data_IF_914962454473
#
_entry.id   IF_914962454473
#
_cell.length_a   1.000
_cell.length_b   1.000
_cell.length_c   1.000
_cell.angle_alpha   90.00
_cell.angle_beta   90.00
_cell.angle_gamma   90.00
#
_symmetry.space_group_name_H-M   'P 1'
#
loop_
_entity.id
_entity.type
_entity.pdbx_description
1 polymer ?
#
# COMPACT_ATOMS: atom_id res chain seq x y z
N UNK A 1 5.88 14.76 3.62
CA UNK A 1 5.65 13.84 1.99
C UNK A 1 5.77 14.81 1.03
N UNK A 2 5.20 15.97 0.37
CA UNK A 2 5.15 16.67 -0.49
C UNK A 2 7.05 16.84 -0.71
N UNK A 3 7.46 17.68 0.82
CA UNK A 3 8.73 18.04 0.56
C UNK A 3 10.17 17.32 0.41
N UNK A 4 9.92 15.58 0.57
CA UNK A 4 10.60 14.31 0.68
C UNK A 4 10.65 14.07 -1.13
N UNK A 5 9.08 14.13 -1.66
CA UNK A 5 8.87 13.73 -3.07
C UNK A 5 9.84 15.00 -4.25
N UNK A 6 9.22 16.53 -3.84
CA UNK A 6 10.09 17.38 -4.27
C UNK A 6 12.25 17.18 -4.23
N UNK A 7 12.46 16.76 -3.26
CA UNK A 7 14.06 17.02 -3.21
C UNK A 7 14.44 15.21 -4.02
N UNK A 8 13.18 14.35 -4.48
CA UNK A 8 13.83 13.11 -5.63
C UNK A 8 13.76 11.87 -4.21
N UNK A 9 13.98 12.07 -2.62
CA UNK A 9 14.09 11.19 -2.00
C UNK A 9 12.91 10.23 -1.61
N UNK A 10 13.05 8.79 -1.04
CA UNK A 10 12.10 7.58 -0.68
C UNK A 10 10.81 8.61 0.01
N UNK A 11 9.90 7.65 0.14
CA UNK A 11 9.07 8.52 0.93
C UNK A 11 8.81 8.16 2.19
N UNK A 12 9.42 6.53 2.88
CA UNK A 12 9.82 6.05 3.71
C UNK A 12 11.37 6.31 4.66
N UNK A 13 12.16 6.52 4.09
CA UNK A 13 13.64 7.11 4.76
C UNK A 13 13.97 8.17 3.42
N UNK A 14 15.06 8.49 4.26
CA UNK A 14 16.02 9.86 3.45
C UNK A 14 16.98 9.14 2.35
N UNK A 15 16.59 8.38 1.71
CA UNK A 15 17.32 7.30 0.50
C UNK A 15 16.95 7.79 -0.40
N UNK A 16 17.67 8.11 -2.12
CA UNK A 16 17.12 8.70 -3.16
C UNK A 16 16.28 7.79 -3.48
N UNK A 17 14.60 8.17 -4.05
CA UNK A 17 13.81 7.70 -4.32
C UNK A 17 14.27 6.88 -5.95
N UNK A 18 13.77 5.68 -6.27
CA UNK A 18 14.61 4.51 -7.50
C UNK A 18 13.06 3.40 -7.56
N UNK A 19 12.91 3.42 -8.96
CA UNK A 19 12.00 2.54 -9.19
C UNK A 19 11.99 1.31 -8.38
N UNK A 20 11.28 0.70 -7.58
CA UNK A 20 11.37 -0.80 -6.87
C UNK A 20 11.82 -0.41 -5.36
N UNK A 21 12.42 0.57 -4.92
CA UNK A 21 12.51 0.81 -3.83
C UNK A 21 11.52 0.98 -2.60
N UNK A 22 10.62 1.50 -3.13
CA UNK A 22 9.67 1.86 -2.45
C UNK A 22 8.52 0.14 -1.93
N UNK A 23 8.87 -0.80 -2.44
CA UNK A 23 8.92 -2.53 -2.14
C UNK A 23 9.37 -3.26 -0.90
N UNK A 24 10.81 -2.37 -0.56
CA UNK A 24 11.82 -2.88 0.17
C UNK A 24 11.41 -2.08 1.90
N UNK A 25 10.34 -1.16 2.07
CA UNK A 25 9.48 -0.50 2.53
C UNK A 25 8.04 -0.73 2.86
N UNK A 26 7.89 -1.32 1.63
CA UNK A 26 6.03 -2.01 1.44
C UNK A 26 5.56 -3.13 2.26
N UNK A 27 5.56 -3.12 3.46
CA UNK A 27 4.96 -4.24 4.30
C UNK A 27 3.61 -4.68 3.54
N UNK A 28 3.90 -5.48 3.00
CA UNK A 28 2.43 -6.25 2.00
C UNK A 28 1.18 -6.40 3.73
N UNK A 29 0.26 -5.91 3.77
CA UNK A 29 -0.16 -6.84 4.98
C UNK A 29 -1.72 -7.85 3.86
N UNK A 30 -1.45 -8.82 4.17
CA UNK A 30 -2.79 -9.84 3.67
C UNK A 30 -4.18 -9.66 4.39
N UNK A 31 -5.07 -9.28 3.83
CA UNK A 31 -6.47 -9.12 4.48
C UNK A 31 -7.48 -10.30 3.68
N UNK A 32 -7.70 -11.72 5.06
CA UNK A 32 -8.17 -12.37 4.32
C UNK A 32 -9.96 -11.83 5.01
N UNK A 33 -11.17 -11.76 4.15
CA UNK A 33 -12.70 -11.66 4.63
C UNK A 33 -13.12 -12.72 4.07
N UNK A 34 -13.69 -13.81 5.62
CA UNK A 34 -14.50 -15.51 5.08
C UNK A 34 -15.60 -14.72 4.40
N UNK A 35 -16.20 -15.00 3.45
CA UNK A 35 -17.85 -14.70 2.81
C UNK A 35 -18.24 -15.68 3.14
N UNK A 36 -19.45 -15.30 4.49
CA UNK A 36 -20.62 -16.27 4.68
C UNK A 36 -21.35 -16.30 3.68
N UNK A 37 -21.79 -17.77 3.10
CA UNK A 37 -22.77 -17.79 1.75
C UNK A 37 -24.70 -16.79 2.40
N UNK A 38 -24.50 -16.51 3.52
CA UNK A 38 -25.56 -16.04 4.10
C UNK A 38 -25.35 -14.35 3.71
N UNK A 39 -24.10 -13.47 3.05
CA UNK A 39 -24.03 -11.90 3.10
C UNK A 39 -24.23 -11.83 1.65
N UNK A 40 -24.93 -13.14 0.62
CA UNK A 40 -24.65 -12.34 -0.71
C UNK A 40 -26.05 -11.04 -0.88
N UNK A 41 -25.96 -10.41 -1.64
CA UNK A 41 -26.84 -9.15 -1.68
C UNK A 41 -27.48 -9.74 -2.25
N UNK A 42 -28.83 -9.82 -2.06
CA UNK A 42 -30.15 -10.81 -2.86
C UNK A 42 -30.64 -9.57 -3.28
N UNK A 43 -30.47 -9.14 -4.23
CA UNK A 43 -31.18 -7.96 -5.15
C UNK A 43 -32.60 -8.03 -5.11
N UNK A 44 -33.04 -7.25 -4.29
CA UNK A 44 -34.35 -6.91 -3.38
C UNK A 44 -35.31 -5.43 -3.86
#
# INVERSE_FOLDING_TARGET
>A
MSERKAKGLCMFCDEAFTPGHQLEHRRTQLFVMELDDEDSPVDS
#
